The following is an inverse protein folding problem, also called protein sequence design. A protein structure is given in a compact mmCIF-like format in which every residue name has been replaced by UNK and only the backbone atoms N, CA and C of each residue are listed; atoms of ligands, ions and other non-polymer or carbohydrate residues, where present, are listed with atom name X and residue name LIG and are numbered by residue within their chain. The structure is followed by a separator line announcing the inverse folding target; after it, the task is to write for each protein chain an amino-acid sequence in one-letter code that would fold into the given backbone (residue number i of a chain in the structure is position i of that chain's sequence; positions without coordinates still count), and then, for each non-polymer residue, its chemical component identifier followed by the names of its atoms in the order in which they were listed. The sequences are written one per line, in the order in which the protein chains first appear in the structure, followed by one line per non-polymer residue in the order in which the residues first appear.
data_IF_447801900504
#
_entry.id   IF_447801900504
#
_cell.length_a   1.000
_cell.length_b   1.000
_cell.length_c   1.000
_cell.angle_alpha   90.00
_cell.angle_beta   90.00
_cell.angle_gamma   90.00
#
_symmetry.space_group_name_H-M   'P 1'
#
loop_
_entity.id
_entity.type
_entity.pdbx_description
1 polymer ?
#
# COMPACT_ATOMS: atom_id res chain seq x y z
N UNK A 1 17.90 -0.43 -6.46
CA UNK A 1 16.52 -1.12 -6.76
C UNK A 1 15.57 0.44 -5.24
N UNK A 2 14.96 1.16 -5.86
CA UNK A 2 14.32 2.35 -4.92
C UNK A 2 13.11 1.20 -3.87
N UNK A 3 12.60 1.45 -2.72
CA UNK A 3 11.58 1.06 -1.98
C UNK A 3 10.10 1.40 -2.60
N UNK A 4 10.18 2.03 -3.26
CA UNK A 4 9.03 2.35 -4.29
C UNK A 4 8.98 1.41 -5.41
N UNK A 5 9.79 1.25 -5.96
CA UNK A 5 9.93 -0.16 -7.05
C UNK A 5 9.69 -1.20 -6.61
N UNK A 6 10.13 -1.63 -4.82
CA UNK A 6 9.65 -2.59 -4.59
C UNK A 6 8.24 -3.01 -3.90
N UNK A 7 7.51 -1.50 -3.71
CA UNK A 7 6.28 -1.54 -3.55
C UNK A 7 5.78 -2.29 -5.15
N UNK A 8 5.56 -1.63 -5.98
CA UNK A 8 5.50 -2.26 -7.40
C UNK A 8 5.34 -3.86 -7.80
N UNK A 9 6.64 -4.42 -7.45
CA UNK A 9 6.56 -5.72 -7.67
C UNK A 9 6.15 -6.56 -6.78
N UNK A 10 5.71 -5.60 -5.32
CA UNK A 10 4.59 -6.81 -4.92
C UNK A 10 3.25 -6.98 -4.34
N UNK A 11 2.88 -5.57 -5.66
CA UNK A 11 1.74 -5.94 -6.32
C UNK A 11 1.35 -6.50 -7.96
N UNK A 12 2.37 -6.43 -8.42
CA UNK A 12 2.50 -7.40 -9.25
C UNK A 12 2.12 -8.65 -9.40
N UNK A 13 2.89 -9.47 -8.07
CA UNK A 13 3.25 -10.99 -8.27
C UNK A 13 2.23 -11.74 -7.42
N UNK A 14 0.70 -11.02 -6.54
CA UNK A 14 0.06 -11.43 -6.06
C UNK A 14 -1.09 -11.45 -6.69
N UNK A 15 -2.12 -12.22 -6.94
CA UNK A 15 -3.54 -12.33 -6.87
C UNK A 15 -4.47 -11.68 -5.87
N UNK A 16 -4.94 -10.73 -6.18
CA UNK A 16 -6.24 -10.37 -4.83
C UNK A 16 -7.19 -10.90 -5.04
N UNK A 17 -8.13 -10.47 -4.14
CA UNK A 17 -9.54 -10.61 -4.73
C UNK A 17 -10.37 -9.82 -5.52
N UNK A 18 -11.26 -9.84 -6.59
CA UNK A 18 -11.74 -8.99 -7.36
C UNK A 18 -11.86 -7.56 -6.71
N UNK A 19 -12.60 -6.81 -5.61
CA UNK A 19 -12.56 -5.57 -5.35
C UNK A 19 -11.37 -5.58 -5.00
N UNK A 20 -10.05 -5.97 -4.33
CA UNK A 20 -8.55 -4.97 -4.09
C UNK A 20 -8.19 -4.78 -5.57
N UNK A 21 -8.55 -6.30 -6.11
CA UNK A 21 -7.68 -6.22 -7.56
C UNK A 21 -7.74 -5.04 -8.30
N UNK A 22 -9.33 -3.79 -8.37
CA UNK A 22 -9.75 -3.08 -9.20
C UNK A 22 -8.76 -2.23 -8.85
N UNK A 23 -8.43 -1.90 -7.76
CA UNK A 23 -7.47 -0.86 -7.68
C UNK A 23 -5.91 -0.99 -8.39
N UNK A 24 -5.48 -1.54 -8.51
CA UNK A 24 -4.17 -2.24 -8.95
C UNK A 24 -3.54 -0.94 -10.22
N UNK A 25 -4.39 -0.91 -11.26
CA UNK A 25 -3.92 0.55 -11.89
C UNK A 25 -3.85 1.85 -11.31
N UNK A 26 -4.68 2.25 -10.51
CA UNK A 26 -4.84 3.01 -9.63
C UNK A 26 -3.54 3.33 -8.67
N UNK A 27 -3.41 2.26 -8.42
CA UNK A 27 -2.09 2.23 -7.28
C UNK A 27 -0.53 2.04 -8.02
N UNK A 28 -0.61 1.52 -9.35
CA UNK A 28 0.95 1.10 -10.37
C UNK A 28 0.95 2.80 -10.32
N UNK A 29 -0.17 3.49 -11.11
CA UNK A 29 -0.16 5.20 -11.78
C UNK A 29 0.88 5.75 -10.66
N UNK A 30 -0.21 6.02 -9.23
CA UNK A 30 0.40 6.52 -7.94
C UNK A 30 1.54 6.19 -7.57
N UNK A 31 2.21 5.07 -7.21
CA UNK A 31 3.58 4.52 -7.19
C UNK A 31 4.51 5.18 -8.21
N UNK A 32 4.22 5.44 -9.55
CA UNK A 32 5.06 5.95 -10.69
C UNK A 32 4.95 7.41 -10.67
N UNK A 33 4.07 7.87 -10.09
CA UNK A 33 4.01 9.19 -10.34
C UNK A 33 4.98 9.93 -8.80
N UNK A 34 4.89 9.36 -7.48
CA UNK A 34 5.00 9.48 -6.49
C UNK A 34 6.91 9.27 -6.77
N UNK A 35 7.46 8.31 -7.60
CA UNK A 35 8.65 7.84 -7.81
C UNK A 35 9.65 9.18 -8.98
N UNK A 36 8.84 9.35 -9.99
CA UNK A 36 9.23 10.46 -11.12
C UNK A 36 9.34 11.71 -10.11
N UNK A 37 8.27 11.91 -9.59
CA UNK A 37 8.27 13.31 -8.38
C UNK A 37 9.52 13.53 -7.17
N UNK A 38 9.87 12.29 -6.88
CA UNK A 38 10.73 11.84 -5.76
C UNK A 38 12.31 11.81 -6.63
N UNK A 39 12.43 11.45 -7.66
CA UNK A 39 13.94 11.28 -7.92
C UNK A 39 14.20 12.88 -8.66
N UNK A 40 12.99 13.57 -9.15
CA UNK A 40 13.32 14.94 -9.69
C UNK A 40 13.63 15.69 -8.53
N UNK A 41 12.80 15.62 -7.45
CA UNK A 41 13.49 16.19 -6.09
C UNK A 41 14.85 16.12 -5.37
N UNK A 42 15.24 14.36 -5.71
CA UNK A 42 16.54 14.69 -5.58
C UNK A 42 17.98 14.86 -6.32
N UNK A 43 17.44 15.19 -7.25
CA UNK A 43 18.34 15.81 -8.66
C UNK A 43 18.35 17.71 -8.30
N UNK A 44 16.90 17.90 -7.74
CA UNK A 44 17.23 19.39 -7.25
C UNK A 44 18.39 19.92 -6.23
N UNK A 45 17.85 18.45 -5.21
CA UNK A 45 18.58 18.33 -3.44
C UNK A 45 20.06 18.34 -4.12
N UNK A 46 20.60 17.59 -4.73
CA UNK A 46 21.83 17.89 -5.11
C UNK A 46 22.70 18.65 -5.55
N UNK A 47 23.62 19.23 -3.78
CA UNK A 47 24.14 20.75 -4.28
C UNK A 47 23.09 21.86 -3.84
N UNK A 48 21.58 21.17 -3.14
CA UNK A 48 20.56 22.66 -2.25
C UNK A 48 20.78 21.68 -1.18
N UNK A 49 21.57 21.91 0.28
CA UNK A 49 20.79 20.87 1.43
C UNK A 49 19.48 21.86 1.86
N UNK A 50 19.20 22.90 1.51
CA UNK A 50 18.08 23.74 2.43
C UNK A 50 16.54 23.38 1.37
N UNK A 51 16.71 22.81 0.58
CA UNK A 51 15.35 22.47 -0.31
C UNK A 51 14.42 21.35 0.59
N UNK A 52 13.69 21.75 0.81
CA UNK A 52 12.50 20.86 0.96
C UNK A 52 11.77 20.31 0.43
N UNK A 53 11.26 19.10 1.11
CA UNK A 53 10.21 18.20 0.11
C UNK A 53 9.34 18.94 -0.53
N UNK A 54 8.75 19.02 -1.56
CA UNK A 54 7.53 19.66 -2.26
C UNK A 54 6.67 18.68 -1.41
N UNK A 55 5.19 19.53 -1.15
CA UNK A 55 4.03 19.56 -0.98
C UNK A 55 3.35 18.58 -1.54
N UNK A 56 2.92 18.54 -3.16
CA UNK A 56 2.43 17.70 -4.01
C UNK A 56 3.05 16.43 -3.54
N UNK A 57 3.94 16.35 -3.59
CA UNK A 57 4.49 14.57 -3.36
C UNK A 57 4.51 14.29 -1.99
N UNK A 58 4.58 15.36 -0.71
CA UNK A 58 4.04 14.84 0.12
C UNK A 58 2.09 14.36 0.65
N UNK A 59 1.70 14.65 -0.48
CA UNK A 59 0.37 15.04 -0.52
C UNK A 59 0.15 13.25 -1.55
N UNK A 60 0.92 13.22 -2.23
CA UNK A 60 0.86 12.11 -3.48
C UNK A 60 0.99 10.15 -2.41
N UNK A 61 2.23 10.70 -1.38
CA UNK A 61 2.37 10.12 -0.72
C UNK A 61 1.35 9.62 0.29
N UNK A 62 0.48 10.44 1.27
CA UNK A 62 -0.62 10.26 1.81
C UNK A 62 -1.47 9.62 0.66
N UNK A 63 -1.58 10.54 -0.11
CA UNK A 63 -2.79 9.15 -1.21
C UNK A 63 -2.32 8.21 -0.81
N UNK A 64 -1.32 7.62 -1.17
CA UNK A 64 -0.88 6.24 -1.53
C UNK A 64 -1.38 5.61 0.12
N UNK A 65 -0.68 6.30 1.10
CA UNK A 65 -1.03 5.68 2.86
C UNK A 65 -2.60 5.23 2.75
N UNK A 66 -3.99 6.12 2.59
CA UNK A 66 -4.97 6.01 2.52
C UNK A 66 -5.66 5.31 1.86
N UNK A 67 -4.67 4.88 0.48
CA UNK A 67 -5.31 3.99 -1.07
C UNK A 67 -4.74 2.46 0.11
N UNK A 68 -3.65 2.35 0.61
CA UNK A 68 -3.14 1.30 1.05
C UNK A 68 -4.37 0.96 2.37
N UNK A 69 -4.73 1.68 3.20
CA UNK A 69 -5.80 1.54 4.09
C UNK A 69 -6.95 1.31 3.28
N UNK A 70 -7.27 1.49 2.98
CA UNK A 70 -8.68 1.29 1.71
C UNK A 70 -7.98 -0.08 1.65
N UNK A 71 -7.27 -0.45 0.50
CA UNK A 71 -7.23 -1.97 0.35
C UNK A 71 -7.55 -2.94 1.37
N UNK A 72 -6.89 -3.07 2.25
CA UNK A 72 -7.09 -3.42 3.75
C UNK A 72 -8.39 -3.58 4.22
N UNK A 73 -9.48 -2.65 4.08
CA UNK A 73 -10.59 -2.42 4.46
C UNK A 73 -11.62 -3.48 3.97
N UNK A 74 -11.46 -3.68 1.95
CA UNK A 74 -12.17 -4.08 0.68
C UNK A 74 -11.69 -5.57 1.56
N UNK A 75 -10.53 -5.47 1.31
CA UNK A 75 -10.07 -6.91 1.38
C UNK A 75 -10.59 -7.94 2.88
N UNK A 76 -11.06 -7.30 3.83
CA UNK A 76 -11.35 -7.12 5.28
C UNK A 76 -13.04 -7.28 5.27
N UNK A 77 -13.61 -6.75 3.96
CA UNK A 77 -14.90 -6.62 3.71
C UNK A 77 -15.43 -8.08 2.81
N UNK A 78 -14.78 -7.86 2.04
CA UNK A 78 -14.39 -9.41 1.06
C UNK A 78 -14.66 -10.52 1.86
N UNK A 79 -13.58 -10.64 2.44
CA UNK A 79 -13.48 -12.07 3.38
C UNK A 79 -14.43 -12.17 4.31
N UNK A 80 -15.33 -11.17 5.17
CA UNK A 80 -16.14 -10.96 6.11
C UNK A 80 -17.56 -11.23 5.40
N UNK A 81 -17.76 -11.24 4.48
CA UNK A 81 -18.84 -10.78 3.53
C UNK A 81 -19.80 -11.89 4.21
N UNK A 82 -21.25 -12.23 3.65
CA UNK A 82 -22.47 -12.88 4.21
C UNK A 82 -22.34 -14.19 3.04
N UNK A 83 -21.78 -13.57 1.73
CA UNK A 83 -21.48 -13.84 0.14
C UNK A 83 -20.45 -15.62 0.09
N UNK A 84 -19.19 -14.54 1.09
CA UNK A 84 -18.17 -15.05 1.46
C UNK A 84 -17.92 -16.18 2.29
N UNK A 85 -18.41 -16.12 3.36
CA UNK A 85 -18.93 -16.94 4.39
C UNK A 85 -19.98 -18.06 4.07
N UNK A 86 -20.88 -17.85 3.24
CA UNK A 86 -21.97 -19.01 2.93
C UNK A 86 -21.09 -20.17 1.68
N UNK A 87 -19.89 -19.08 0.79
CA UNK A 87 -19.21 -20.03 0.28
C UNK A 87 -18.50 -21.07 0.69
N UNK A 88 -17.59 -20.14 1.40
CA UNK A 88 -16.76 -21.33 2.84
C UNK A 88 -17.29 -22.31 3.45
N UNK A 89 -19.18 -22.30 3.86
CA UNK A 89 -19.57 -23.64 4.24
C UNK A 89 -20.05 -24.11 3.27
N UNK A 90 -20.32 -23.26 2.15
CA UNK A 90 -20.80 -24.44 1.02
C UNK A 90 -19.64 -25.34 0.88
N UNK A 91 -18.28 -24.97 0.55
CA UNK A 91 -17.27 -25.99 0.13
C UNK A 91 -16.65 -26.84 1.22
N UNK A 92 -16.92 -26.37 2.88
CA UNK A 92 -16.69 -27.48 3.52
C UNK A 92 -17.54 -28.86 3.62
N UNK A 93 -18.95 -28.59 3.64
CA UNK A 93 -20.33 -29.31 3.42
C UNK A 93 -20.07 -30.02 2.17
N UNK A 94 -18.95 -29.69 1.37
CA UNK A 94 -18.99 -30.42 -0.21
C UNK A 94 -17.53 -31.00 -0.20
N UNK A 95 -17.10 -31.38 0.76
CA UNK A 95 -15.86 -31.54 1.05
C UNK A 95 -14.69 -30.81 0.14
N UNK A 96 -14.88 -30.26 -0.69
CA UNK A 96 -14.09 -29.33 -1.50
C UNK A 96 -12.78 -28.41 -0.90
N UNK A 97 -12.11 -29.12 0.02
CA UNK A 97 -11.04 -28.97 0.63
C UNK A 97 -10.06 -28.38 -0.15
N UNK A 98 -9.50 -28.59 -1.65
CA UNK A 98 -8.79 -27.99 -2.57
C UNK A 98 -9.25 -26.65 -2.43
N UNK A 99 -10.46 -26.21 -2.96
CA UNK A 99 -10.73 -24.93 -3.34
C UNK A 99 -10.80 -24.29 -2.24
N UNK A 100 -11.34 -24.66 -1.00
CA UNK A 100 -11.60 -23.67 0.34
C UNK A 100 -9.95 -23.70 0.88
N UNK A 101 -8.78 -24.54 0.83
CA UNK A 101 -7.37 -24.32 0.87
C UNK A 101 -6.80 -23.00 -0.47
N UNK A 102 -7.20 -22.84 -1.36
CA UNK A 102 -6.94 -22.06 -2.47
C UNK A 102 -7.39 -20.41 -1.78
N UNK A 103 -8.96 -20.01 -1.09
CA UNK A 103 -9.24 -19.19 -1.15
C UNK A 103 -9.13 -18.83 0.37
N UNK A 104 -8.79 -19.53 1.12
CA UNK A 104 -7.86 -18.98 2.29
C UNK A 104 -6.35 -18.69 2.26
N UNK A 105 -5.48 -19.24 1.26
CA UNK A 105 -4.54 -18.41 0.41
C UNK A 105 -4.37 -17.54 -0.21
N UNK A 106 -5.65 -17.26 -1.05
CA UNK A 106 -5.44 -15.55 -1.70
C UNK A 106 -5.54 -14.61 -0.87
N UNK A 107 -6.76 -14.84 0.25
CA UNK A 107 -7.17 -14.13 1.49
C UNK A 107 -5.42 -13.84 2.16
N UNK A 108 -4.55 -14.87 2.60
CA UNK A 108 -3.73 -14.57 3.46
C UNK A 108 -2.71 -13.79 3.09
N UNK A 109 -2.49 -14.07 1.43
CA UNK A 109 -1.25 -13.68 0.58
C UNK A 109 -1.22 -12.19 0.45
N UNK A 110 -3.00 -11.62 0.09
CA UNK A 110 -3.59 -10.33 -0.28
C UNK A 110 -3.14 -9.62 1.19
N UNK A 111 -3.37 -10.21 2.25
CA UNK A 111 -3.03 -9.60 3.98
C UNK A 111 -1.60 -9.22 3.77
N UNK A 112 -1.03 -10.21 3.75
CA UNK A 112 0.64 -10.38 3.14
C UNK A 112 1.57 -9.11 2.29
N UNK A 113 1.23 -8.99 1.27
CA UNK A 113 1.28 -8.30 0.16
C UNK A 113 0.89 -7.00 0.83
N UNK A 114 -0.40 -6.45 1.59
CA UNK A 114 -0.83 -5.31 1.72
C UNK A 114 0.10 -4.60 2.92
N UNK A 115 0.46 -5.80 3.97
CA UNK A 115 1.55 -5.52 5.23
C UNK A 115 2.74 -4.93 4.70
N UNK A 116 3.62 -5.96 3.76
CA UNK A 116 4.56 -5.39 3.24
C UNK A 116 4.63 -4.30 2.54
N UNK A 117 3.65 -4.00 1.51
CA UNK A 117 3.19 -2.11 1.09
C UNK A 117 3.43 -1.62 2.22
N UNK A 118 2.71 -1.49 3.18
CA UNK A 118 2.50 -0.64 4.35
C UNK A 118 4.36 -0.60 4.89
N UNK A 119 5.03 -1.66 5.04
CA UNK A 119 6.13 -1.47 5.49
C UNK A 119 7.45 -0.60 4.85
N UNK A 120 7.16 -1.27 3.33
CA UNK A 120 7.90 -0.83 2.37
C UNK A 120 7.78 1.11 2.35
N UNK A 121 6.17 1.47 2.50
CA UNK A 121 6.27 3.12 2.16
C UNK A 121 6.82 3.50 4.09
N UNK A 122 6.71 2.71 4.79
CA UNK A 122 6.89 3.11 6.54
C UNK A 122 8.56 3.37 5.93
N UNK A 123 9.33 2.56 5.70
CA UNK A 123 10.43 2.81 5.87
C UNK A 123 10.95 3.98 4.77
N UNK A 124 10.49 3.87 3.61
CA UNK A 124 10.83 5.00 2.91
C UNK A 124 10.39 6.46 3.25
N UNK A 125 9.73 6.65 3.76
CA UNK A 125 9.45 7.74 4.86
C UNK A 125 10.28 8.09 5.70
N UNK A 126 10.28 7.06 6.46
CA UNK A 126 11.58 7.11 7.29
C UNK A 126 12.90 7.61 7.19
N UNK A 127 13.62 6.76 5.97
CA UNK A 127 15.04 6.25 5.62
C UNK A 127 15.33 7.81 4.23
N UNK A 128 14.01 7.85 4.00
CA UNK A 128 14.47 8.63 2.49
C UNK A 128 13.45 10.47 2.50
N UNK A 129 12.40 10.86 4.04
CA UNK A 129 11.97 11.79 4.02
C UNK A 129 12.37 12.39 5.39
N UNK A 130 13.59 11.06 6.12
CA UNK A 130 13.48 12.13 8.00
C UNK A 130 12.78 11.95 8.76
N UNK A 131 11.57 11.34 8.00
CA UNK A 131 10.24 11.27 9.15
C UNK A 131 9.99 9.82 10.60
N UNK A 132 10.72 10.25 11.55
CA UNK A 132 10.89 9.00 12.30
C UNK A 132 9.82 8.70 13.01
N UNK A 133 8.21 9.39 12.47
CA UNK A 133 7.64 8.85 13.67
C UNK A 133 6.52 7.99 12.31
N UNK A 134 7.07 8.06 11.17
CA UNK A 134 7.05 7.38 9.87
C UNK A 134 5.87 7.61 9.38
N UNK A 135 5.15 7.09 8.46
CA UNK A 135 3.67 7.02 8.20
C UNK A 135 2.84 8.11 8.99
N UNK A 136 2.64 7.94 9.97
CA UNK A 136 1.91 8.91 11.46
C UNK A 136 2.51 10.11 11.20
N UNK A 137 3.73 10.31 11.09
CA UNK A 137 4.16 11.88 11.31
C UNK A 137 3.85 12.21 9.18
N UNK A 138 4.01 11.68 8.31
CA UNK A 138 3.83 11.81 7.72
C UNK A 138 1.48 12.59 7.11
N UNK A 139 1.39 12.21 7.64
CA UNK A 139 -0.51 12.25 8.01
C UNK A 139 -0.52 13.04 8.76
N UNK A 140 0.29 13.79 9.78
CA UNK A 140 0.45 14.74 11.17
C UNK A 140 0.94 15.46 10.92
N UNK A 141 1.93 16.17 9.75
CA UNK A 141 2.84 17.00 9.22
C UNK A 141 2.71 18.81 9.91
N UNK A 142 1.11 18.77 9.22
CA UNK A 142 0.58 19.39 9.57
C UNK A 142 0.30 20.12 10.87
N UNK A 143 0.13 18.75 11.48
CA UNK A 143 -0.14 19.18 13.59
C UNK A 143 1.27 19.28 13.96
N UNK A 144 2.16 19.06 13.44
CA UNK A 144 3.69 19.46 13.87
C UNK A 144 4.25 20.24 14.18
N UNK A 145 4.08 21.28 12.95
CA UNK A 145 4.43 22.34 12.27
C UNK A 145 3.71 23.94 13.01
N UNK A 146 2.93 23.22 13.85
CA UNK A 146 2.75 24.71 14.97
C UNK A 146 3.82 25.00 16.50
N UNK A 147 4.43 25.31 16.13
CA UNK A 147 5.32 25.54 17.40
C UNK A 147 6.19 26.91 16.89
#
# INVERSE_FOLDING_TARGET
MCQLCAIKQVAAQDRWPKPVESHKSDFNFLVDTIHTGWDAYIERKLGRSELSVPEDLLELLRLLADLLETLEEERSTWWKSPEKRALRQRLEHGCEQRKLSDLHKINNTTMSSIESLNAKLGLFVKWSLGMNGGVWELMNAHKVNVA
#
